data_IF_365622779630
#
_entry.id   IF_365622779630
#
_cell.length_a   1.000
_cell.length_b   1.000
_cell.length_c   1.000
_cell.angle_alpha   90.00
_cell.angle_beta   90.00
_cell.angle_gamma   90.00
#
_symmetry.space_group_name_H-M   'P 1'
#
loop_
_entity.id
_entity.type
_entity.pdbx_description
1 polymer ?
#
# COMPACT_ATOMS: atom_id res chain seq x y z
N UNK A 1 -25.08 -10.21 -14.41
CA UNK A 1 -23.40 -10.41 -13.35
C UNK A 1 -23.11 -10.01 -11.95
N UNK A 2 -22.83 -11.37 -11.28
CA UNK A 2 -22.57 -11.01 -10.01
C UNK A 2 -20.93 -9.75 -9.31
N UNK A 3 -21.55 -8.41 -9.34
CA UNK A 3 -19.99 -7.47 -8.83
C UNK A 3 -19.67 -8.40 -7.72
N UNK A 4 -18.42 -8.92 -8.10
CA UNK A 4 -17.41 -9.59 -6.58
C UNK A 4 -17.21 -8.31 -5.69
N UNK A 5 -17.68 -8.78 -4.56
CA UNK A 5 -18.14 -8.09 -3.78
C UNK A 5 -16.37 -8.55 -2.79
N UNK A 6 -15.67 -7.69 -2.61
CA UNK A 6 -14.57 -7.51 -2.15
C UNK A 6 -14.91 -7.49 -1.07
N UNK A 7 -15.09 -8.65 -0.24
CA UNK A 7 -15.53 -8.54 1.16
C UNK A 7 -14.01 -8.93 2.16
N UNK A 8 -13.01 -8.90 2.03
CA UNK A 8 -11.98 -8.75 2.92
C UNK A 8 -10.87 -7.67 2.42
N UNK A 9 -11.57 -6.13 1.96
CA UNK A 9 -10.29 -5.44 2.12
C UNK A 9 -9.69 -4.90 3.07
N UNK A 10 -8.52 -3.99 3.64
CA UNK A 10 -7.96 -3.40 4.58
C UNK A 10 -9.34 -2.71 5.64
N UNK A 11 -9.82 -1.90 4.36
CA UNK A 11 -10.70 -0.91 5.03
C UNK A 11 -11.69 -0.79 3.94
N UNK A 12 -12.97 -1.00 4.86
CA UNK A 12 -14.01 -1.22 3.69
C UNK A 12 -14.98 -0.10 4.47
N UNK A 13 -16.05 0.52 3.72
CA UNK A 13 -16.84 0.25 2.40
C UNK A 13 -15.47 1.05 1.02
N UNK A 14 -15.45 0.24 0.35
CA UNK A 14 -14.03 0.98 -1.21
C UNK A 14 -14.65 2.00 -1.54
N UNK A 15 -13.81 3.28 -1.39
CA UNK A 15 -13.95 4.17 -2.52
C UNK A 15 -13.04 3.89 -3.38
N UNK A 16 -14.65 3.72 -4.59
CA UNK A 16 -13.89 4.30 -6.36
C UNK A 16 -14.22 5.60 -6.95
N UNK A 17 -12.92 5.73 -7.44
CA UNK A 17 -12.99 6.97 -7.72
C UNK A 17 -12.81 6.52 -9.69
N UNK A 18 -13.17 7.38 -10.44
CA UNK A 18 -13.24 7.33 -12.14
C UNK A 18 -12.58 8.15 -12.80
N UNK A 19 -11.27 8.17 -13.11
CA UNK A 19 -10.84 9.56 -13.28
C UNK A 19 -9.35 9.00 -14.63
N UNK A 20 -8.96 9.78 -15.45
CA UNK A 20 -8.01 10.15 -16.47
C UNK A 20 -6.94 10.53 -16.21
N UNK A 21 -7.54 12.02 -14.75
CA UNK A 21 -6.56 13.14 -14.58
C UNK A 21 -5.86 12.43 -13.50
N UNK A 22 -4.52 13.30 -12.76
CA UNK A 22 -4.44 12.93 -11.44
C UNK A 22 -5.52 13.52 -10.38
N UNK A 23 -6.14 12.57 -9.05
CA UNK A 23 -6.15 13.35 -7.75
C UNK A 23 -5.67 14.12 -7.41
N UNK A 24 -6.27 15.38 -6.60
CA UNK A 24 -5.83 16.44 -5.78
C UNK A 24 -5.52 15.44 -4.25
N UNK A 25 -4.19 16.58 -3.85
CA UNK A 25 -4.49 16.12 -2.22
C UNK A 25 -5.73 16.50 -1.76
N UNK A 26 -6.79 17.77 -2.08
CA UNK A 26 -7.41 17.95 -1.07
C UNK A 26 -8.77 16.70 -1.46
N UNK A 27 -8.70 16.05 -2.21
CA UNK A 27 -9.66 15.21 -2.49
C UNK A 27 -9.05 13.83 -1.55
N UNK A 28 -8.07 13.57 -1.50
CA UNK A 28 -7.28 12.52 -0.78
C UNK A 28 -7.87 12.67 0.42
N UNK A 29 -7.42 14.29 1.00
CA UNK A 29 -7.43 14.62 2.41
C UNK A 29 -9.22 14.49 2.80
N UNK A 30 -10.08 14.97 1.83
CA UNK A 30 -11.49 14.64 2.25
C UNK A 30 -11.71 13.38 2.38
N UNK A 31 -11.25 12.60 1.59
CA UNK A 31 -11.29 10.87 1.73
C UNK A 31 -10.98 10.68 3.45
N UNK A 32 -9.79 10.69 3.98
CA UNK A 32 -9.10 10.51 4.96
C UNK A 32 -9.91 10.78 5.83
N UNK A 33 -10.31 12.14 5.94
CA UNK A 33 -11.48 13.53 7.27
C UNK A 33 -12.13 12.08 7.34
N UNK A 34 -13.09 11.88 6.87
CA UNK A 34 -14.49 11.46 6.46
C UNK A 34 -14.07 10.00 6.77
N UNK A 35 -13.00 9.25 6.44
CA UNK A 35 -12.82 8.09 7.06
C UNK A 35 -11.22 7.76 8.08
N UNK A 36 -11.83 8.03 9.12
CA UNK A 36 -10.37 7.83 10.24
C UNK A 36 -10.28 6.60 10.61
N UNK A 37 -11.35 5.48 10.41
CA UNK A 37 -11.07 4.40 10.43
C UNK A 37 -10.25 3.75 8.96
N UNK A 38 -10.16 4.60 8.20
CA UNK A 38 -8.77 3.82 7.37
C UNK A 38 -9.88 3.90 5.99
N UNK A 39 -9.45 4.13 4.66
CA UNK A 39 -10.09 4.12 3.66
C UNK A 39 -9.40 3.13 2.30
N UNK A 40 -10.04 2.25 1.71
CA UNK A 40 -9.61 1.38 0.85
C UNK A 40 -10.02 2.56 -0.32
N UNK A 41 -8.80 2.94 -1.44
CA UNK A 41 -9.31 3.43 -2.36
C UNK A 41 -9.06 2.52 -4.17
N UNK A 42 -9.65 2.28 -5.11
CA UNK A 42 -9.40 2.10 -5.86
C UNK A 42 -9.80 3.17 -7.33
N UNK A 43 -8.43 3.39 -7.78
CA UNK A 43 -8.50 4.39 -9.04
C UNK A 43 -8.53 2.92 -10.26
N UNK A 44 -9.40 4.13 -11.40
CA UNK A 44 -9.83 3.58 -12.55
C UNK A 44 -10.18 4.25 -13.50
N UNK A 45 -9.71 3.69 -14.75
CA UNK A 45 -9.97 4.52 -16.07
C UNK A 45 -10.94 5.16 -15.99
N UNK A 46 -11.76 5.92 -16.74
CA UNK A 46 -13.32 6.41 -17.04
C UNK A 46 -13.82 5.76 -17.90
N UNK A 47 -12.97 5.43 -19.13
CA UNK A 47 -13.57 4.49 -20.26
C UNK A 47 -13.59 3.18 -20.35
N UNK A 48 -12.64 2.26 -18.67
CA UNK A 48 -12.52 1.52 -18.15
C UNK A 48 -13.57 0.73 -18.81
N UNK A 49 -13.45 -0.96 -19.00
CA UNK A 49 -14.28 -2.24 -19.14
C UNK A 49 -14.65 -2.08 -18.04
N UNK A 50 -16.33 -2.57 -17.46
CA UNK A 50 -16.68 -2.39 -16.45
C UNK A 50 -16.46 -3.77 -15.61
N UNK A 51 -15.15 -4.63 -16.15
CA UNK A 51 -14.44 -5.84 -15.50
C UNK A 51 -13.45 -5.80 -15.64
N UNK A 52 -12.93 -4.94 -16.11
CA UNK A 52 -11.00 -4.57 -15.90
C UNK A 52 -11.17 -3.94 -14.20
N UNK A 53 -9.79 -4.35 -13.83
CA UNK A 53 -9.64 -4.68 -12.62
C UNK A 53 -8.81 -2.42 -12.16
N UNK A 54 -8.60 -2.25 -10.92
CA UNK A 54 -8.45 -0.45 -10.88
C UNK A 54 -6.86 -1.06 -9.67
N UNK A 55 -6.60 0.11 -9.14
CA UNK A 55 -5.31 0.16 -8.82
C UNK A 55 -5.81 0.58 -7.17
N UNK A 56 -5.65 -0.31 -5.84
CA UNK A 56 -6.25 -0.14 -4.79
C UNK A 56 -4.91 0.28 -3.96
N UNK A 57 -5.57 1.01 -3.14
CA UNK A 57 -4.61 1.76 -1.72
C UNK A 57 -5.19 1.61 -0.90
N UNK A 58 -4.62 1.56 0.72
CA UNK A 58 -5.25 1.07 1.62
C UNK A 58 -4.41 2.30 2.52
N UNK A 59 -4.91 2.74 3.35
CA UNK A 59 -4.40 4.23 4.08
C UNK A 59 -5.51 4.50 5.27
N UNK A 60 -4.56 4.60 6.31
CA UNK A 60 -5.32 4.96 7.55
C UNK A 60 -4.44 6.07 8.31
N UNK A 61 -5.22 7.39 8.33
CA UNK A 61 -4.58 7.96 8.78
C UNK A 61 -4.39 7.93 10.50
N UNK A 62 -3.75 9.33 10.99
CA UNK A 62 -3.21 8.64 12.50
C UNK A 62 -3.54 9.72 12.95
N UNK A 63 -3.44 10.89 12.28
CA UNK A 63 -3.73 12.34 12.66
C UNK A 63 -4.76 13.15 12.21
N UNK A 64 -5.39 14.28 12.99
CA UNK A 64 -5.99 15.14 11.81
C UNK A 64 -5.53 15.81 10.87
N UNK A 65 -4.17 15.90 11.17
CA UNK A 65 -3.58 17.31 10.03
C UNK A 65 -2.93 16.14 8.85
N UNK A 66 -3.01 14.79 8.95
CA UNK A 66 -3.15 14.16 8.00
C UNK A 66 -1.32 14.23 7.40
N UNK A 67 -0.45 14.45 8.71
CA UNK A 67 0.79 14.63 8.44
C UNK A 67 1.52 12.98 8.89
N UNK A 68 0.19 12.23 9.19
CA UNK A 68 0.83 10.45 9.41
C UNK A 68 -0.30 9.69 8.77
N UNK A 69 -0.24 9.26 7.56
CA UNK A 69 -0.57 8.39 6.93
C UNK A 69 -0.26 6.83 7.06
N UNK A 70 -0.57 5.65 7.59
CA UNK A 70 0.08 4.44 7.25
C UNK A 70 -0.68 3.95 5.79
N UNK A 71 0.29 3.64 5.28
CA UNK A 71 -0.17 2.67 3.88
C UNK A 71 -0.07 1.18 3.87
N UNK A 72 -0.84 0.12 3.80
CA UNK A 72 -1.58 -0.99 3.93
C UNK A 72 -1.34 -1.74 2.55
N UNK A 73 -0.66 -2.91 2.68
CA UNK A 73 -0.82 -3.91 1.77
C UNK A 73 -2.59 -4.61 2.02
N UNK A 74 -2.90 -5.32 0.93
CA UNK A 74 -4.07 -6.89 1.03
C UNK A 74 -4.17 -7.49 1.86
N UNK A 75 -2.83 -8.05 2.43
CA UNK A 75 -3.01 -8.84 3.79
C UNK A 75 -2.77 -8.03 5.34
N UNK A 76 -3.39 -6.73 5.00
CA UNK A 76 -3.37 -5.80 6.40
C UNK A 76 -1.94 -5.69 7.12
N UNK A 77 -0.65 -5.74 6.20
CA UNK A 77 0.63 -5.46 6.72
C UNK A 77 1.33 -3.99 6.20
N UNK A 78 1.10 -3.19 7.50
CA UNK A 78 2.03 -1.90 7.21
C UNK A 78 3.28 -2.01 6.45
N UNK A 79 3.06 -1.08 4.97
CA UNK A 79 3.83 -1.25 4.39
C UNK A 79 4.88 -0.04 4.50
N UNK A 80 4.23 1.32 4.80
CA UNK A 80 5.08 2.56 5.18
C UNK A 80 4.71 3.60 5.83
N UNK A 81 4.93 4.68 6.34
CA UNK A 81 4.05 5.78 6.94
C UNK A 81 4.04 7.80 6.43
N UNK A 82 3.29 8.07 5.72
CA UNK A 82 3.86 8.64 4.69
C UNK A 82 2.83 10.17 5.35
N UNK A 83 3.13 11.94 4.73
CA UNK A 83 2.34 12.63 4.72
C UNK A 83 1.32 12.35 3.84
N UNK A 84 0.14 12.79 4.05
CA UNK A 84 -0.89 12.93 2.78
C UNK A 84 -0.47 13.36 1.22
N UNK A 85 0.66 13.88 1.40
CA UNK A 85 1.17 14.89 0.18
C UNK A 85 1.62 13.52 -0.67
N UNK A 86 2.50 13.03 0.03
CA UNK A 86 3.46 11.80 -0.62
C UNK A 86 2.51 10.53 -0.70
N UNK A 87 0.79 10.30 -0.23
CA UNK A 87 0.12 9.46 -0.80
C UNK A 87 -0.48 9.83 -1.94
N UNK A 88 -0.72 11.11 -1.84
CA UNK A 88 -1.19 11.50 -3.36
C UNK A 88 -0.84 11.59 -4.33
N UNK A 89 0.59 11.80 -4.54
CA UNK A 89 1.48 11.30 -5.63
C UNK A 89 1.79 9.78 -5.42
N UNK A 90 2.08 9.15 -4.54
CA UNK A 90 1.89 7.83 -4.81
C UNK A 90 0.78 7.37 -5.35
N UNK A 91 -0.40 7.82 -5.72
CA UNK A 91 -1.45 6.68 -5.75
C UNK A 91 -1.83 7.59 -7.20
N UNK A 92 -1.39 8.99 -7.69
CA UNK A 92 -1.08 9.45 -8.98
C UNK A 92 -0.23 8.91 -10.04
N UNK A 93 1.02 8.43 -8.94
CA UNK A 93 2.21 7.52 -9.88
C UNK A 93 1.86 6.18 -10.23
N UNK A 94 1.45 5.57 -9.06
CA UNK A 94 0.81 3.98 -9.37
C UNK A 94 -0.22 3.63 -9.93
N UNK A 95 -1.25 4.58 -10.53
CA UNK A 95 -2.11 4.64 -11.39
C UNK A 95 -1.90 5.17 -12.12
N UNK A 96 -0.51 5.39 -13.19
CA UNK A 96 -0.34 5.81 -14.11
C UNK A 96 -1.12 7.21 -14.51
N UNK A 97 -1.51 7.99 -13.85
CA UNK A 97 -2.09 9.58 -14.17
C UNK A 97 -1.32 10.82 -13.36
N UNK A 98 -0.05 10.45 -13.30
CA UNK A 98 0.93 11.29 -13.21
C UNK A 98 2.33 10.61 -12.52
N UNK A 99 3.08 10.75 -13.15
CA UNK A 99 5.20 10.29 -13.08
C UNK A 99 5.54 11.63 -11.87
N UNK A 100 6.14 10.69 -11.06
CA UNK A 100 6.85 11.09 -9.81
C UNK A 100 8.47 10.50 -9.50
N UNK A 101 9.31 11.11 -9.52
CA UNK A 101 10.57 10.42 -9.31
C UNK A 101 10.98 9.96 -8.26
N UNK A 102 10.60 10.87 -6.84
CA UNK A 102 10.71 10.60 -5.51
C UNK A 102 9.47 9.28 -5.45
N UNK A 103 8.31 8.84 -6.37
CA UNK A 103 7.54 7.79 -6.13
C UNK A 103 8.47 6.47 -6.68
N UNK A 104 8.68 7.05 -7.99
CA UNK A 104 9.66 5.85 -8.44
C UNK A 104 10.89 4.85 -8.08
N UNK A 105 11.55 6.30 -6.98
CA UNK A 105 12.86 5.79 -6.75
C UNK A 105 12.51 4.68 -5.04
N UNK A 106 10.93 5.60 -4.49
CA UNK A 106 10.46 5.18 -3.71
C UNK A 106 9.70 3.62 -3.25
N UNK A 107 9.31 3.04 -4.33
CA UNK A 107 8.99 1.83 -4.99
C UNK A 107 10.20 0.58 -5.08
N UNK A 108 11.08 1.18 -5.51
CA UNK A 108 12.22 0.58 -5.86
C UNK A 108 13.22 0.41 -4.65
N UNK A 109 12.81 0.87 -3.40
CA UNK A 109 14.04 1.28 -2.41
C UNK A 109 12.85 0.57 -1.27
N UNK A 110 12.16 0.74 -0.92
CA UNK A 110 10.94 0.63 0.00
C UNK A 110 9.83 -0.34 -0.58
N UNK A 111 9.15 0.06 -1.25
CA UNK A 111 7.83 -1.14 -1.72
C UNK A 111 8.26 -1.96 -2.76
N UNK A 112 9.79 -2.75 -1.98
CA UNK A 112 10.15 -4.33 -3.39
C UNK A 112 9.24 -4.90 -2.91
N UNK A 113 8.32 -5.30 -3.13
CA UNK A 113 7.32 -6.81 -3.23
C UNK A 113 8.35 -8.12 -4.05
N UNK A 114 10.02 -8.06 -4.75
CA UNK A 114 10.36 -9.12 -4.82
C UNK A 114 11.52 -9.30 -3.67
N UNK A 115 11.58 -8.94 -2.56
CA UNK A 115 12.66 -9.52 -1.97
C UNK A 115 11.82 -10.74 -1.20
N UNK A 116 12.44 -12.43 -1.69
CA UNK A 116 12.42 -13.33 -0.73
C UNK A 116 13.11 -13.06 0.48
N UNK A 117 11.80 -13.46 1.40
CA UNK A 117 12.36 -13.56 2.64
C UNK A 117 14.19 -13.84 2.98
N UNK A 118 15.23 -13.15 3.56
CA UNK A 118 16.33 -13.45 4.03
C UNK A 118 16.24 -14.70 4.22
N UNK A 119 16.58 -15.86 4.10
CA UNK A 119 17.09 -17.04 4.52
C UNK A 119 17.54 -17.14 5.84
N UNK A 120 17.47 -17.08 6.79
CA UNK A 120 18.24 -17.51 8.00
C UNK A 120 19.87 -18.02 7.70
N UNK A 121 20.76 -17.49 7.42
CA UNK A 121 21.82 -17.61 7.20
C UNK A 121 22.15 -19.00 8.76
N UNK A 122 21.90 -20.45 8.34
CA UNK A 122 22.05 -21.30 9.27
C UNK A 122 23.03 -21.58 10.46
N UNK A 123 22.69 -21.20 11.28
CA UNK A 123 23.93 -21.43 12.27
C UNK A 123 24.77 -22.69 12.21
N UNK A 124 25.98 -22.54 11.69
CA UNK A 124 26.71 -23.32 11.83
C UNK A 124 26.68 -24.03 13.26
N UNK A 125 26.09 -25.41 13.54
CA UNK A 125 26.21 -25.61 15.10
C UNK A 125 27.44 -26.46 15.10
N UNK A 126 28.13 -25.75 16.46
CA UNK A 126 29.42 -25.74 17.07
C UNK A 126 29.36 -27.26 17.55
N UNK A 127 29.86 -28.35 16.63
CA UNK A 127 30.02 -29.48 17.84
C UNK A 127 31.18 -29.44 18.50
N UNK A 128 30.22 -29.26 19.55
CA UNK A 128 31.67 -29.10 20.99
C UNK A 128 31.91 -30.63 21.45
N UNK A 129 32.87 -31.61 21.13
CA UNK A 129 33.04 -32.75 21.15
C UNK A 129 34.10 -32.72 22.73
N UNK A 130 33.33 -32.91 23.67
CA UNK A 130 33.81 -32.90 24.93
C UNK A 130 33.53 -34.49 24.76
N UNK A 131 34.46 -35.38 24.84
CA UNK A 131 34.37 -36.89 25.15
C UNK A 131 35.70 -37.16 26.64
N UNK A 132 35.32 -37.47 27.53
CA UNK A 132 35.88 -37.80 29.15
C UNK A 132 36.09 -39.03 29.11
N UNK A 133 37.71 -39.05 29.74
CA UNK A 133 38.11 -40.34 30.65
C UNK A 133 37.60 -41.82 30.24
N UNK A 134 39.24 -42.36 29.71
CA UNK A 134 40.04 -43.24 30.44
C UNK A 134 41.11 -43.56 30.53
#
# INVERSE_FOLDING_TARGET
>A
MPKKKFEDIPFSPLVSIDTDTPISIDQVSNILRERQKGASICIRSTEGHTNRGGYFFHVLPKDSDLSKCELYNFEKTLVATLPVEQITLFINHCSGLEFNEWVFQFCQSVINFRLDPDEPESAELESTEFDSLE
#
